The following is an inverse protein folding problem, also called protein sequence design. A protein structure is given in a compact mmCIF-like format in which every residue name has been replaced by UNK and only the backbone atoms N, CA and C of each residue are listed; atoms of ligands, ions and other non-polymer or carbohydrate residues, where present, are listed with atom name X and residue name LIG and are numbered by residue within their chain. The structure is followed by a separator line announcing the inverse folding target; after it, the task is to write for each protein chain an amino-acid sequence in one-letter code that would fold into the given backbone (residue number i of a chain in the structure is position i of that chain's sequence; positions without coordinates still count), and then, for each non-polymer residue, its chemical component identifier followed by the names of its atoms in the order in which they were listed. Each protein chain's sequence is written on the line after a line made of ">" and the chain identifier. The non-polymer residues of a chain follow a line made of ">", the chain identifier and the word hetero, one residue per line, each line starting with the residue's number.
data_IF_424340636717
#
_entry.id   IF_424340636717
#
_cell.length_a   1.000
_cell.length_b   1.000
_cell.length_c   1.000
_cell.angle_alpha   90.00
_cell.angle_beta   90.00
_cell.angle_gamma   90.00
#
_symmetry.space_group_name_H-M   'P 1'
#
loop_
_entity.id
_entity.type
_entity.pdbx_description
1 polymer ?
#
# COMPACT_ATOMS: atom_id res chain seq x y z
N UNK A 1 9.90 -19.62 -9.15
CA UNK A 1 8.70 -19.29 -8.47
C UNK A 1 8.89 -19.13 -7.34
N UNK A 2 9.11 -17.53 -6.99
CA UNK A 2 9.01 -17.25 -5.07
C UNK A 2 7.64 -17.49 -4.53
N UNK A 3 8.36 -18.28 -3.40
CA UNK A 3 6.55 -18.82 -2.49
C UNK A 3 6.50 -17.29 -2.34
N UNK A 4 5.63 -16.92 -2.64
CA UNK A 4 4.06 -16.16 -1.94
C UNK A 4 3.45 -16.56 -1.46
N UNK A 5 3.79 -16.66 0.32
CA UNK A 5 3.65 -16.74 1.72
C UNK A 5 2.57 -16.05 1.96
N UNK A 6 2.42 -14.46 1.16
CA UNK A 6 1.44 -13.47 1.41
C UNK A 6 -0.21 -14.23 1.40
N UNK A 7 -0.50 -15.21 0.20
CA UNK A 7 -1.38 -15.54 0.57
C UNK A 7 -2.28 -16.52 1.70
N UNK A 8 -1.26 -17.53 2.44
CA UNK A 8 -1.96 -18.00 3.36
C UNK A 8 -1.93 -16.99 4.83
N UNK A 9 -1.49 -15.76 4.95
CA UNK A 9 -1.20 -14.75 5.71
C UNK A 9 -2.95 -13.79 5.40
N UNK A 10 -3.31 -13.81 4.33
CA UNK A 10 -4.18 -12.82 3.94
C UNK A 10 -5.36 -13.62 4.18
N UNK A 11 -5.28 -14.87 3.79
CA UNK A 11 -6.87 -15.86 4.23
C UNK A 11 -7.15 -16.19 5.50
N UNK A 12 -5.82 -15.44 6.44
CA UNK A 12 -5.98 -15.38 8.35
C UNK A 12 -6.96 -14.23 8.26
N UNK A 13 -5.85 -12.95 8.23
CA UNK A 13 -6.62 -11.15 8.08
C UNK A 13 -8.32 -11.61 7.57
N UNK A 14 -8.37 -12.23 6.53
CA UNK A 14 -9.95 -11.67 6.07
C UNK A 14 -11.31 -12.95 6.67
N UNK A 15 -10.54 -13.57 7.37
CA UNK A 15 -11.93 -14.72 8.22
C UNK A 15 -11.83 -13.23 9.42
N UNK A 16 -11.05 -12.36 10.19
CA UNK A 16 -11.42 -11.44 10.87
C UNK A 16 -12.32 -10.02 10.51
N UNK A 17 -11.29 -9.68 9.23
CA UNK A 17 -11.98 -8.21 8.84
C UNK A 17 -11.85 -8.58 7.17
N UNK A 18 -13.03 -8.14 6.27
CA UNK A 18 -12.57 -8.52 4.95
C UNK A 18 -13.22 -7.39 4.14
N UNK A 19 -13.37 -7.65 2.81
CA UNK A 19 -14.15 -6.21 2.19
C UNK A 19 -15.49 -5.97 2.29
N UNK A 20 -16.27 -6.90 2.52
CA UNK A 20 -17.53 -6.71 3.12
C UNK A 20 -17.46 -6.27 4.45
N UNK A 21 -16.62 -6.05 5.86
CA UNK A 21 -16.82 -5.71 6.93
C UNK A 21 -15.91 -4.38 6.42
N UNK A 22 -15.12 -4.18 5.84
CA UNK A 22 -14.46 -2.37 4.87
C UNK A 22 -15.52 -1.76 4.57
N UNK A 23 -16.08 -2.03 3.53
CA UNK A 23 -17.89 -1.42 2.81
C UNK A 23 -18.13 -1.14 4.27
N UNK A 24 -19.03 -1.92 4.59
CA UNK A 24 -20.05 -1.77 6.00
C UNK A 24 -19.05 -0.94 7.09
N UNK A 25 -17.82 -0.93 7.44
CA UNK A 25 -17.20 -0.05 8.29
C UNK A 25 -17.33 1.59 7.96
N UNK A 26 -16.94 1.38 6.40
CA UNK A 26 -17.15 2.92 6.14
C UNK A 26 -18.37 3.50 6.30
N UNK A 27 -19.42 2.93 5.68
CA UNK A 27 -20.86 3.22 5.73
C UNK A 27 -21.17 3.75 7.40
N UNK A 28 -20.77 2.88 8.19
CA UNK A 28 -20.92 3.18 9.56
C UNK A 28 -20.40 4.14 10.35
N UNK A 29 -18.90 4.47 9.65
CA UNK A 29 -18.64 5.81 10.01
C UNK A 29 -19.06 6.82 9.08
N UNK A 30 -20.34 6.94 8.10
CA UNK A 30 -20.55 7.99 7.48
C UNK A 30 -20.51 8.37 6.02
N UNK A 31 -19.18 7.44 5.82
CA UNK A 31 -18.73 7.39 4.27
C UNK A 31 -19.40 6.69 3.48
N UNK A 32 -20.49 7.52 2.47
CA UNK A 32 -21.15 6.39 1.90
C UNK A 32 -20.34 6.21 0.70
N UNK A 33 -20.79 4.61 0.09
CA UNK A 33 -20.07 4.06 -0.88
C UNK A 33 -20.76 3.50 -2.32
N UNK A 34 -19.97 3.65 -3.42
CA UNK A 34 -20.64 2.77 -4.56
C UNK A 34 -19.77 2.32 -5.20
N UNK A 35 -20.39 0.86 -5.67
CA UNK A 35 -19.49 -0.13 -6.29
C UNK A 35 -20.09 0.26 -7.89
N UNK A 36 -18.58 0.75 -8.90
CA UNK A 36 -18.99 0.51 -10.25
C UNK A 36 -18.87 -0.75 -11.03
N UNK A 37 -19.16 -0.71 -12.25
CA UNK A 37 -19.40 -2.02 -12.93
C UNK A 37 -18.17 -2.60 -13.32
N UNK A 38 -16.94 -2.19 -12.60
CA UNK A 38 -15.90 -3.31 -12.85
C UNK A 38 -15.78 -3.44 -11.13
N UNK A 39 -16.66 -3.52 -10.39
CA UNK A 39 -16.17 -4.04 -8.98
C UNK A 39 -15.62 -3.50 -8.18
N UNK A 40 -15.01 -2.52 -8.44
CA UNK A 40 -13.90 -1.38 -7.85
C UNK A 40 -15.00 -0.14 -7.10
N UNK A 41 -14.95 -0.02 -5.45
CA UNK A 41 -15.78 0.67 -4.80
C UNK A 41 -14.85 2.12 -4.64
N UNK A 42 -15.30 2.98 -4.36
CA UNK A 42 -15.81 4.69 -4.45
C UNK A 42 -16.37 4.80 -3.37
N UNK A 43 -15.72 6.70 -2.76
CA UNK A 43 -16.70 7.16 -2.22
C UNK A 43 -18.11 7.63 -2.87
N UNK A 44 -19.22 7.70 -2.76
CA UNK A 44 -20.53 8.03 -3.64
C UNK A 44 -20.29 9.64 -4.05
N UNK A 45 -19.01 10.28 -3.55
CA UNK A 45 -19.14 11.68 -3.71
C UNK A 45 -17.68 11.66 -4.65
N UNK A 46 -17.19 11.11 -5.58
CA UNK A 46 -15.98 10.40 -6.20
C UNK A 46 -14.81 11.24 -5.62
N UNK A 47 -14.79 11.84 -4.70
CA UNK A 47 -14.07 12.42 -4.13
C UNK A 47 -12.82 11.89 -2.51
N UNK A 48 -11.80 11.64 -3.08
CA UNK A 48 -10.53 10.80 -1.98
C UNK A 48 -10.28 11.53 -0.58
N UNK A 49 -11.16 13.08 -0.35
CA UNK A 49 -10.64 13.50 0.94
C UNK A 49 -11.83 13.29 1.41
N UNK A 50 -13.17 12.84 1.25
CA UNK A 50 -13.95 12.09 2.29
C UNK A 50 -13.28 10.87 3.10
N UNK A 51 -12.47 9.97 2.57
CA UNK A 51 -12.29 9.16 3.73
C UNK A 51 -10.82 9.56 4.38
N UNK A 52 -9.98 10.48 3.67
CA UNK A 52 -9.19 10.96 4.86
C UNK A 52 -9.26 12.03 5.91
N UNK A 53 -10.61 12.65 5.60
CA UNK A 53 -11.36 13.26 6.81
C UNK A 53 -11.88 12.31 7.63
N UNK A 54 -12.45 11.11 6.95
CA UNK A 54 -12.91 10.57 8.56
C UNK A 54 -11.77 9.54 8.53
N UNK A 55 -10.57 8.89 8.36
CA UNK A 55 -9.30 8.84 9.52
C UNK A 55 -8.98 10.10 10.37
N UNK A 56 -9.05 11.07 9.69
CA UNK A 56 -8.77 12.42 10.65
C UNK A 56 -9.46 12.92 11.33
N UNK A 57 -11.10 12.69 11.34
CA UNK A 57 -12.16 13.02 12.11
C UNK A 57 -11.56 11.77 13.37
N UNK A 58 -11.88 10.43 13.07
CA UNK A 58 -11.83 9.21 14.02
C UNK A 58 -10.74 9.34 15.12
N UNK A 59 -8.77 9.73 14.38
CA UNK A 59 -8.16 10.09 14.94
C UNK A 59 -8.12 10.77 16.38
N UNK A 60 -8.69 12.32 16.38
CA UNK A 60 -8.53 13.16 17.02
C UNK A 60 -9.79 12.52 17.92
N UNK A 61 -11.59 12.11 17.70
CA UNK A 61 -12.02 11.47 18.58
C UNK A 61 -11.44 10.63 19.59
N UNK A 62 -11.03 9.36 18.97
CA UNK A 62 -10.01 8.65 19.79
C UNK A 62 -8.47 9.02 20.61
N UNK A 63 -8.81 9.99 20.32
CA UNK A 63 -6.91 11.19 21.14
C UNK A 63 -5.95 10.13 20.25
N UNK A 64 -5.92 9.95 19.40
CA UNK A 64 -4.39 9.28 18.64
C UNK A 64 -3.42 10.62 18.63
N UNK A 65 -2.52 10.41 18.59
CA UNK A 65 -1.54 11.57 18.11
C UNK A 65 -1.08 11.51 17.16
N UNK A 66 -0.99 12.31 15.90
CA UNK A 66 -0.79 12.18 14.65
C UNK A 66 0.48 13.54 14.44
N UNK A 67 1.72 13.09 14.35
CA UNK A 67 2.68 13.46 13.81
C UNK A 67 2.99 13.20 12.29
N UNK A 68 3.09 14.65 11.82
CA UNK A 68 3.86 14.50 10.44
C UNK A 68 4.94 15.47 10.43
N UNK A 69 5.72 15.10 9.10
CA UNK A 69 7.24 15.70 9.15
C UNK A 69 8.04 14.95 10.03
N UNK A 70 7.43 13.94 10.20
CA UNK A 70 8.32 12.71 11.17
C UNK A 70 9.01 11.38 10.47
N UNK A 71 9.91 11.76 9.58
CA UNK A 71 10.68 10.67 8.50
C UNK A 71 11.45 9.44 9.29
N UNK A 72 10.82 8.60 9.51
CA UNK A 72 11.60 7.21 9.97
C UNK A 72 13.00 7.66 9.93
N UNK A 73 14.61 7.53 10.13
CA UNK A 73 15.36 6.98 9.61
C UNK A 73 16.47 5.88 10.12
N UNK A 74 15.58 5.64 11.38
CA UNK A 74 16.42 4.09 12.23
C UNK A 74 15.42 4.02 13.13
N UNK A 75 15.63 2.40 13.38
CA UNK A 75 14.60 1.48 14.68
C UNK A 75 16.01 0.76 15.14
N UNK A 76 15.72 0.89 16.57
CA UNK A 76 16.20 -0.09 17.29
C UNK A 76 15.35 -0.87 18.53
N UNK A 77 16.20 -1.69 18.87
CA UNK A 77 15.21 -2.47 20.71
C UNK A 77 16.49 -2.95 21.48
N UNK A 78 16.41 -2.62 22.74
CA UNK A 78 17.02 -3.59 23.50
C UNK A 78 15.73 -3.29 24.86
N UNK A 79 15.62 -2.72 25.57
CA UNK A 79 14.53 -3.27 26.34
C UNK A 79 13.20 -2.45 25.99
N UNK A 80 13.25 -0.99 24.95
CA UNK A 80 11.99 -0.41 24.29
C UNK A 80 12.14 -0.82 23.01
N UNK A 81 11.40 -0.18 21.62
CA UNK A 81 12.13 0.26 20.76
C UNK A 81 12.28 2.00 20.65
N UNK A 82 13.67 1.97 20.03
CA UNK A 82 13.83 3.45 19.80
C UNK A 82 13.73 3.67 18.64
N UNK A 83 13.16 5.00 18.21
CA UNK A 83 12.56 5.34 16.89
C UNK A 83 13.64 6.62 17.11
N UNK A 84 14.07 6.87 15.27
CA UNK A 84 14.94 7.98 15.56
C UNK A 84 14.28 8.52 13.78
N UNK A 85 14.16 9.86 14.27
CA UNK A 85 13.54 10.34 13.13
C UNK A 85 14.05 11.90 12.27
N UNK A 86 14.09 11.85 11.42
CA UNK A 86 14.80 12.97 10.29
C UNK A 86 16.47 12.78 10.24
N UNK A 87 16.99 12.63 8.86
CA UNK A 87 18.50 12.71 8.91
C UNK A 87 19.32 12.86 9.75
N UNK A 88 19.22 14.20 10.57
CA UNK A 88 20.14 14.71 11.71
C UNK A 88 20.11 14.13 13.03
N UNK A 89 19.27 12.73 13.17
CA UNK A 89 18.98 12.35 14.58
C UNK A 89 19.14 13.12 15.53
N UNK A 90 18.07 14.23 15.51
CA UNK A 90 17.70 14.93 16.30
C UNK A 90 16.59 15.33 17.24
N UNK A 91 15.56 14.06 17.05
CA UNK A 91 14.86 13.31 18.38
C UNK A 91 14.82 11.68 17.89
N UNK A 92 14.76 11.37 18.85
CA UNK A 92 14.45 9.74 19.37
C UNK A 92 13.52 9.90 20.17
N UNK A 93 12.55 8.76 19.77
CA UNK A 93 11.35 8.67 20.75
C UNK A 93 11.65 7.06 21.21
N UNK A 94 10.68 6.57 22.58
CA UNK A 94 10.48 5.06 23.03
C UNK A 94 9.64 4.67 23.22
N UNK A 95 8.98 3.42 22.51
CA UNK A 95 7.91 2.95 22.46
C UNK A 95 7.55 1.52 23.16
N UNK A 96 6.96 0.91 23.93
CA UNK A 96 6.55 -0.58 24.61
C UNK A 96 6.61 -1.19 22.97
N UNK A 97 5.35 -0.88 22.05
CA UNK A 97 5.29 -1.40 20.60
C UNK A 97 5.26 -0.83 19.75
N UNK A 98 5.41 -1.06 18.75
CA UNK A 98 5.65 -0.33 17.50
C UNK A 98 5.14 -1.48 16.17
N UNK A 99 4.27 -1.27 15.21
CA UNK A 99 3.49 -1.71 14.34
C UNK A 99 3.82 -0.55 13.02
N UNK A 100 4.58 -1.41 11.98
CA UNK A 100 5.30 -0.71 10.72
C UNK A 100 3.87 -0.88 9.49
N UNK A 101 3.85 0.18 9.24
CA UNK A 101 3.15 0.40 8.19
C UNK A 101 3.08 1.37 7.15
N UNK A 102 4.75 1.67 6.59
CA UNK A 102 4.95 2.71 5.87
C UNK A 102 4.60 2.48 4.66
N UNK A 103 4.19 1.17 4.10
CA UNK A 103 3.94 0.92 2.63
C UNK A 103 5.35 0.56 2.39
N UNK A 104 5.21 0.04 0.61
CA UNK A 104 6.35 -0.53 -0.46
C UNK A 104 7.52 0.50 -0.27
N UNK A 105 8.36 0.33 -0.83
CA UNK A 105 9.88 1.20 -1.37
C UNK A 105 10.47 0.50 -2.46
N UNK A 106 10.28 1.22 -3.64
CA UNK A 106 10.87 0.69 -5.28
C UNK A 106 12.00 0.64 -4.82
N UNK A 107 13.17 1.24 -3.77
CA UNK A 107 14.42 1.07 -3.41
C UNK A 107 14.75 0.48 -2.20
N UNK A 108 15.50 -0.80 -2.34
CA UNK A 108 16.40 -1.53 -1.18
C UNK A 108 16.82 -0.76 0.19
N UNK A 109 17.39 0.55 0.14
CA UNK A 109 17.53 1.16 0.79
C UNK A 109 16.98 1.87 1.49
N UNK A 110 15.59 2.04 1.07
CA UNK A 110 14.12 2.59 2.03
C UNK A 110 13.78 1.49 2.88
N UNK A 111 14.19 0.33 2.64
CA UNK A 111 13.85 -0.52 3.86
C UNK A 111 14.74 -1.42 4.82
N UNK A 112 15.87 -0.67 4.39
CA UNK A 112 17.22 -0.73 5.33
C UNK A 112 17.10 -0.83 7.21
N UNK A 113 16.27 0.00 7.26
CA UNK A 113 15.60 -0.09 9.08
C UNK A 113 14.91 -1.24 9.22
N UNK A 114 14.34 -2.14 8.29
CA UNK A 114 14.01 -3.32 8.51
C UNK A 114 15.27 -4.26 8.92
N UNK A 115 15.76 -4.42 7.82
CA UNK A 115 17.41 -5.31 8.00
C UNK A 115 17.62 -5.38 9.13
N UNK A 116 18.37 -3.71 10.00
CA UNK A 116 18.74 -3.96 11.53
C UNK A 116 17.95 -4.27 12.33
N UNK A 117 16.72 -4.40 12.52
CA UNK A 117 15.92 -4.90 12.95
C UNK A 117 16.19 -7.05 13.35
N UNK A 118 17.12 -7.46 11.98
CA UNK A 118 17.16 -8.90 11.64
C UNK A 118 16.39 -9.47 10.89
N UNK A 119 15.52 -8.47 10.29
CA UNK A 119 14.50 -8.90 9.17
C UNK A 119 15.14 -9.81 7.73
N UNK A 120 14.65 -10.24 7.28
CA UNK A 120 15.31 -10.72 5.40
C UNK A 120 14.58 -9.81 4.70
N UNK A 121 14.85 -8.89 3.46
CA UNK A 121 14.47 -7.75 2.86
C UNK A 121 14.77 -9.39 1.55
N UNK A 122 13.03 -9.19 1.05
CA UNK A 122 13.19 -9.51 -0.56
C UNK A 122 13.43 -8.23 -1.15
N UNK A 123 14.35 -8.51 -2.26
CA UNK A 123 14.28 -7.38 -3.24
C UNK A 123 13.12 -7.10 -4.04
N UNK A 124 12.71 -5.91 -3.98
CA UNK A 124 11.38 -5.34 -4.34
C UNK A 124 11.66 -5.68 -5.75
N UNK A 125 10.72 -5.94 -6.67
CA UNK A 125 10.65 -5.95 -8.05
C UNK A 125 9.58 -4.97 -9.05
N UNK A 126 9.45 -4.00 -9.53
CA UNK A 126 8.32 -3.58 -10.10
C UNK A 126 6.94 -4.66 -10.68
N UNK A 127 5.82 -3.71 -9.82
CA UNK A 127 4.38 -4.05 -9.80
C UNK A 127 3.46 -3.46 -10.66
N UNK A 128 2.66 -3.99 -11.56
CA UNK A 128 1.64 -2.68 -12.02
C UNK A 128 2.01 -1.63 -13.03
N UNK A 129 3.16 -1.76 -13.06
CA UNK A 129 3.50 -0.58 -14.50
C UNK A 129 3.14 -0.56 -15.87
N UNK A 130 4.01 0.47 -16.51
CA UNK A 130 3.43 0.74 -18.01
C UNK A 130 4.32 0.23 -18.68
N UNK A 131 4.48 -0.39 -19.91
CA UNK A 131 5.25 -1.08 -20.41
C UNK A 131 6.10 0.33 -21.24
N UNK A 132 6.90 0.84 -21.46
CA UNK A 132 7.76 1.51 -22.31
C UNK A 132 8.43 1.08 -23.65
N UNK A 133 7.84 1.64 -25.12
CA UNK A 133 7.99 0.91 -26.00
C UNK A 133 8.77 1.82 -26.85
N UNK A 134 9.86 2.36 -26.56
CA UNK A 134 10.50 3.37 -27.45
C UNK A 134 10.15 2.90 -29.02
N UNK A 135 9.88 3.72 -29.86
CA UNK A 135 10.01 3.35 -31.88
C UNK A 135 8.61 2.63 -32.00
N UNK A 136 7.97 1.96 -31.17
CA UNK A 136 6.52 0.97 -31.40
C UNK A 136 5.54 1.80 -32.07
N UNK A 137 5.55 1.31 -33.58
CA UNK A 137 4.08 2.29 -34.14
C UNK A 137 2.85 2.03 -33.55
N UNK A 138 2.55 1.21 -32.35
CA UNK A 138 1.71 1.13 -31.26
C UNK A 138 1.58 2.90 -31.12
N UNK A 139 2.38 3.85 -30.61
CA UNK A 139 2.16 4.95 -30.11
C UNK A 139 1.59 6.14 -31.09
N UNK A 140 0.99 5.87 -32.13
CA UNK A 140 0.04 6.41 -32.93
C UNK A 140 -1.08 6.06 -32.59
N UNK A 141 -1.74 5.29 -31.72
CA UNK A 141 -2.62 4.80 -31.16
C UNK A 141 -2.71 5.36 -29.84
N UNK A 142 -1.67 6.10 -29.12
CA UNK A 142 -1.90 6.93 -28.08
C UNK A 142 -3.42 7.71 -27.50
N UNK A 143 -3.90 6.94 -26.39
CA UNK A 143 -5.45 7.78 -26.28
C UNK A 143 -6.60 6.56 -26.53
N UNK A 144 -6.50 5.58 -27.45
CA UNK A 144 -7.37 4.67 -27.64
C UNK A 144 -7.44 3.90 -26.71
N UNK A 145 -8.50 3.28 -26.32
CA UNK A 145 -9.09 2.27 -25.18
C UNK A 145 -9.70 0.97 -26.14
N UNK A 146 -8.94 0.23 -25.65
CA UNK A 146 -9.46 -1.24 -26.58
C UNK A 146 -9.80 -2.10 -25.32
N UNK A 147 -11.45 -2.26 -25.73
CA UNK A 147 -12.05 -3.30 -24.62
C UNK A 147 -11.73 -4.70 -25.09
N UNK A 148 -11.92 -5.99 -23.76
CA UNK A 148 -12.15 -7.13 -24.69
C UNK A 148 -10.58 -7.38 -25.35
N UNK A 149 -9.28 -7.00 -24.50
CA UNK A 149 -8.33 -7.84 -25.35
C UNK A 149 -7.35 -9.28 -24.91
N UNK A 150 -6.72 -9.54 -25.35
CA UNK A 150 -5.67 -10.51 -24.95
C UNK A 150 -4.32 -9.75 -25.11
N UNK A 151 -3.58 -9.82 -23.92
CA UNK A 151 -2.21 -9.58 -24.24
C UNK A 151 -1.37 -10.65 -23.85
N UNK A 152 -0.42 -11.05 -24.16
CA UNK A 152 0.71 -12.39 -24.45
C UNK A 152 1.95 -11.52 -24.13
N UNK A 153 2.96 -12.44 -23.20
CA UNK A 153 4.08 -12.61 -23.51
C UNK A 153 5.01 -13.07 -24.22
N UNK A 154 5.54 -12.73 -25.69
CA UNK A 154 6.20 -13.72 -26.14
C UNK A 154 7.57 -14.09 -26.10
N UNK A 155 7.30 -15.72 -26.22
CA UNK A 155 8.06 -16.60 -25.60
C UNK A 155 7.92 -17.39 -24.31
N UNK A 156 6.80 -17.04 -23.98
CA UNK A 156 6.35 -17.30 -22.32
C UNK A 156 4.35 -17.83 -23.09
N UNK A 157 3.95 -18.77 -21.89
CA UNK A 157 2.84 -18.90 -22.16
C UNK A 157 1.57 -17.65 -21.27
N UNK A 158 2.85 -17.01 -20.67
CA UNK A 158 1.82 -15.60 -19.95
C UNK A 158 0.57 -15.03 -20.89
N UNK A 159 -0.40 -15.15 -20.66
CA UNK A 159 -1.41 -14.22 -21.26
C UNK A 159 -2.23 -13.83 -20.25
N UNK A 160 -2.61 -12.91 -20.61
CA UNK A 160 -4.03 -11.85 -19.68
C UNK A 160 -4.88 -11.45 -20.47
N UNK A 161 -6.46 -11.21 -20.18
CA UNK A 161 -7.24 -10.95 -20.94
C UNK A 161 -8.17 -9.75 -19.92
N UNK A 162 -8.55 -8.68 -20.47
CA UNK A 162 -9.52 -7.56 -20.24
C UNK A 162 -9.62 -5.99 -21.32
#
# INVERSE_FOLDING_TARGET
>A
MLPCNGLKLLKRAFRVFNHLDTYKWFEDMGVKLVTQEDDCVFPLSQNSNEIIECFQRLSKELGIIVKTSHNLSSITFEEKYALTFNQNNSRVEYFDAVAITTGGSPKMEGLNYLEALGHKIVVPVPSLFTFNIPSDPIRELMGIVAENTIVSLQGTNIKASG
#
